data_IF_143722677814
#
_entry.id   IF_143722677814
#
_cell.length_a   1.000
_cell.length_b   1.000
_cell.length_c   1.000
_cell.angle_alpha   90.00
_cell.angle_beta   90.00
_cell.angle_gamma   90.00
#
_symmetry.space_group_name_H-M   'P 1'
#
loop_
_entity.id
_entity.type
_entity.pdbx_description
1 polymer ?
#
# COMPACT_ATOMS: atom_id res chain seq x y z
N UNK A 1 -38.43 20.69 1.37
CA UNK A 1 -37.44 21.06 2.03
C UNK A 1 -36.90 19.20 1.88
N UNK A 2 -36.05 18.93 0.85
CA UNK A 2 -35.50 17.67 1.08
C UNK A 2 -34.27 18.07 1.24
N UNK A 3 -33.05 18.32 2.06
CA UNK A 3 -31.84 18.41 2.39
C UNK A 3 -31.19 17.50 1.42
N UNK A 4 -29.95 17.82 0.11
CA UNK A 4 -29.22 17.08 -0.77
C UNK A 4 -28.08 16.54 0.48
N UNK A 5 -28.92 15.04 0.09
CA UNK A 5 -27.50 14.21 0.80
C UNK A 5 -25.95 14.83 0.50
N UNK A 6 -25.15 15.35 1.46
CA UNK A 6 -24.36 16.07 1.67
C UNK A 6 -23.17 14.72 1.33
N UNK A 7 -23.23 14.43 -0.16
CA UNK A 7 -22.31 12.92 -0.38
C UNK A 7 -21.05 13.56 -0.30
N UNK A 8 -20.07 13.36 0.36
CA UNK A 8 -18.95 13.72 0.90
C UNK A 8 -17.64 12.46 0.16
N UNK A 9 -17.03 12.81 -1.03
CA UNK A 9 -16.65 11.78 -2.01
C UNK A 9 -15.36 11.45 -0.79
N UNK A 10 -15.42 10.51 -1.17
CA UNK A 10 -13.93 9.60 0.31
C UNK A 10 -12.93 9.00 -1.10
N UNK A 11 -11.73 8.72 -0.67
CA UNK A 11 -10.52 8.26 -1.85
C UNK A 11 -10.01 6.80 -0.52
N UNK A 12 -10.48 5.68 -1.67
CA UNK A 12 -9.84 4.67 -0.91
C UNK A 12 -8.14 4.37 -0.78
N UNK A 13 -8.19 3.90 0.49
CA UNK A 13 -6.41 4.19 0.75
C UNK A 13 -5.66 3.27 0.44
N UNK A 14 -6.17 2.19 -0.38
CA UNK A 14 -5.33 1.22 -0.87
C UNK A 14 -5.27 1.87 -2.27
N UNK A 15 -5.92 2.02 -3.14
CA UNK A 15 -5.99 2.14 -5.03
C UNK A 15 -6.19 3.57 -5.42
N UNK A 16 -6.37 4.50 -4.39
CA UNK A 16 -7.18 5.81 -4.29
C UNK A 16 -7.88 6.12 -5.72
N UNK A 17 -8.76 5.33 -5.90
CA UNK A 17 -10.25 5.44 -6.53
C UNK A 17 -10.88 6.22 -5.39
N UNK A 18 -11.54 6.77 -6.59
CA UNK A 18 -12.50 8.05 -5.75
C UNK A 18 -13.90 6.97 -4.91
N UNK A 19 -14.39 7.11 -4.04
CA UNK A 19 -15.50 6.60 -3.47
C UNK A 19 -16.63 6.91 -2.91
N UNK A 20 -18.16 6.62 -3.50
CA UNK A 20 -19.12 7.49 -2.39
C UNK A 20 -18.73 6.92 -1.27
N UNK A 21 -19.50 7.53 -0.16
CA UNK A 21 -19.36 7.50 1.48
C UNK A 21 -20.19 5.84 1.72
N UNK A 22 -21.46 5.59 0.97
CA UNK A 22 -22.50 4.56 0.92
C UNK A 22 -21.78 3.40 0.16
N UNK A 23 -20.09 3.31 -0.72
CA UNK A 23 -19.32 2.60 -1.51
C UNK A 23 -18.18 2.10 -0.53
N UNK A 24 -18.40 2.61 0.81
CA UNK A 24 -17.07 2.31 1.26
C UNK A 24 -17.07 0.94 2.13
N UNK A 25 -16.45 0.13 1.71
CA UNK A 25 -16.83 -2.03 2.03
C UNK A 25 -16.10 -2.10 3.40
N UNK A 26 -15.06 -1.25 3.82
CA UNK A 26 -14.65 -1.35 4.65
C UNK A 26 -13.72 -0.01 6.00
N UNK A 27 -13.55 0.03 6.74
CA UNK A 27 -13.11 1.02 7.58
C UNK A 27 -11.90 0.63 8.27
N UNK A 28 -10.68 1.22 8.43
CA UNK A 28 -9.91 0.14 9.12
C UNK A 28 -10.21 0.46 11.17
N UNK A 29 -9.67 -0.62 11.52
CA UNK A 29 -10.00 -0.62 12.66
C UNK A 29 -9.59 0.11 13.58
N UNK A 30 -7.95 0.87 13.17
CA UNK A 30 -7.19 1.60 13.97
C UNK A 30 -6.74 2.67 13.40
N UNK A 31 -7.25 3.49 12.02
CA UNK A 31 -7.58 4.75 11.51
C UNK A 31 -8.74 4.90 10.54
N UNK A 32 -8.84 6.14 10.22
CA UNK A 32 -9.98 6.79 9.99
C UNK A 32 -10.24 6.26 7.98
N UNK A 33 -9.32 5.60 7.89
CA UNK A 33 -8.96 5.16 5.88
C UNK A 33 -9.86 4.51 5.32
N UNK A 34 -10.21 4.31 4.67
CA UNK A 34 -11.69 4.04 3.89
C UNK A 34 -11.07 3.00 2.70
N UNK A 35 -11.74 1.98 2.58
CA UNK A 35 -10.95 0.99 1.56
C UNK A 35 -12.46 0.75 0.57
N UNK A 36 -12.37 0.46 -0.72
CA UNK A 36 -13.39 0.61 -1.80
C UNK A 36 -13.82 -1.03 -1.84
N UNK A 37 -14.77 -0.92 -2.28
CA UNK A 37 -15.52 -2.83 -2.35
C UNK A 37 -14.21 -3.79 -3.26
N UNK A 38 -13.51 -3.09 -3.95
CA UNK A 38 -12.79 -3.38 -5.17
C UNK A 38 -11.39 -4.30 -4.15
N UNK A 39 -11.11 -3.18 -3.88
CA UNK A 39 -9.71 -3.89 -2.32
C UNK A 39 -10.29 -4.38 -1.12
N UNK A 40 -11.38 -4.37 -0.75
CA UNK A 40 -11.92 -5.63 0.10
C UNK A 40 -12.27 -6.67 0.22
N UNK A 41 -12.25 -7.22 -1.47
CA UNK A 41 -12.86 -8.11 -2.16
C UNK A 41 -11.35 -9.29 -2.33
N UNK A 42 -10.43 -8.37 -2.98
CA UNK A 42 -8.99 -8.50 -3.89
C UNK A 42 -8.20 -8.94 -2.50
N UNK A 43 -8.59 -9.04 -0.93
CA UNK A 43 -6.91 -8.81 -0.30
C UNK A 43 -8.03 -9.15 1.48
N UNK A 44 -7.34 -9.83 2.03
CA UNK A 44 -7.46 -10.17 3.12
C UNK A 44 -7.17 -9.14 4.10
N UNK A 45 -8.14 -9.05 5.29
CA UNK A 45 -8.36 -7.99 5.93
C UNK A 45 -6.79 -7.76 6.76
N UNK A 46 -6.28 -8.68 7.33
CA UNK A 46 -4.78 -8.51 7.74
C UNK A 46 -3.90 -7.69 6.76
N UNK A 47 -3.89 -7.93 5.65
CA UNK A 47 -3.01 -7.36 4.33
C UNK A 47 -3.62 -6.40 3.96
N UNK A 48 -4.71 -5.86 4.20
CA UNK A 48 -4.96 -4.34 4.19
C UNK A 48 -4.56 -3.50 5.14
N UNK A 49 -5.19 -3.36 6.41
CA UNK A 49 -4.69 -3.22 7.51
C UNK A 49 -3.24 -2.95 7.30
N UNK A 50 -2.36 -4.03 6.89
CA UNK A 50 -0.71 -3.54 6.68
C UNK A 50 -0.81 -2.43 5.28
N UNK A 51 -0.88 -2.31 4.75
CA UNK A 51 -1.11 -1.87 3.36
C UNK A 51 -1.71 0.03 3.82
N UNK A 52 -2.34 -0.01 4.62
CA UNK A 52 -2.96 1.01 5.26
C UNK A 52 -2.01 1.87 6.34
N UNK A 53 -1.32 1.05 7.43
CA UNK A 53 -0.07 0.91 8.12
C UNK A 53 1.03 1.77 7.43
N UNK A 54 1.25 1.08 6.06
CA UNK A 54 2.74 1.49 5.48
C UNK A 54 2.42 2.86 4.77
N UNK A 55 0.77 2.42 4.05
CA UNK A 55 0.46 4.08 2.96
C UNK A 55 0.66 5.49 4.25
N UNK A 56 -0.39 5.18 5.74
CA UNK A 56 -0.10 6.17 6.27
C UNK A 56 1.33 6.89 6.89
N UNK A 57 2.28 5.72 7.37
CA UNK A 57 3.45 5.53 7.64
C UNK A 57 4.75 6.56 6.81
N UNK A 58 4.46 6.00 5.44
CA UNK A 58 5.39 6.33 4.28
C UNK A 58 4.59 6.91 3.12
N UNK A 59 3.89 7.45 3.22
CA UNK A 59 2.36 7.94 1.91
C UNK A 59 2.44 7.06 0.79
N UNK A 60 1.81 7.23 0.00
CA UNK A 60 1.31 6.52 -1.25
C UNK A 60 0.36 5.94 -1.51
N UNK A 61 -0.01 5.03 -2.53
CA UNK A 61 -1.35 4.03 -2.76
C UNK A 61 -0.35 2.91 -3.36
N UNK A 62 -1.11 1.77 -4.03
CA UNK A 62 -0.98 0.37 -4.72
C UNK A 62 -1.06 0.76 -5.99
N UNK A 63 0.64 0.70 -6.81
CA UNK A 63 0.68 0.97 -7.88
C UNK A 63 0.87 2.37 -8.59
N UNK A 64 1.20 3.40 -7.46
CA UNK A 64 1.72 4.81 -7.71
C UNK A 64 2.82 4.84 -8.91
N UNK A 65 3.87 4.16 -9.02
CA UNK A 65 4.51 3.74 -10.24
C UNK A 65 4.51 2.83 -10.98
N UNK A 66 3.27 2.02 -10.90
CA UNK A 66 2.99 1.07 -12.07
C UNK A 66 3.65 1.39 -13.27
N UNK A 67 3.23 2.64 -13.84
CA UNK A 67 3.71 2.95 -15.25
C UNK A 67 5.49 3.25 -15.38
N UNK A 68 6.40 2.89 -14.23
CA UNK A 68 7.85 2.87 -14.39
C UNK A 68 8.35 1.80 -14.12
N UNK A 69 7.52 0.70 -15.14
CA UNK A 69 7.98 -0.48 -15.29
C UNK A 69 9.22 -0.96 -14.19
N UNK A 70 9.36 -1.86 -13.75
CA UNK A 70 10.30 -2.18 -12.82
C UNK A 70 10.44 -3.64 -11.86
N UNK A 71 11.02 -4.74 -12.32
CA UNK A 71 10.63 -6.05 -11.66
C UNK A 71 11.29 -6.11 -10.37
N UNK A 72 10.37 -6.83 -9.86
CA UNK A 72 10.65 -7.50 -8.23
C UNK A 72 11.92 -6.87 -7.71
N UNK A 73 12.97 -7.76 -8.50
CA UNK A 73 14.76 -7.68 -8.19
C UNK A 73 15.16 -6.20 -8.34
N UNK A 74 14.67 -5.36 -9.24
CA UNK A 74 15.00 -4.04 -9.13
C UNK A 74 14.55 -2.81 -8.35
N UNK A 75 13.55 -3.32 -7.91
CA UNK A 75 12.97 -2.68 -6.75
C UNK A 75 13.23 -2.85 -5.39
N UNK A 76 13.55 -4.06 -5.16
CA UNK A 76 14.26 -4.54 -4.01
C UNK A 76 15.72 -4.10 -4.11
N UNK A 77 16.45 -4.03 -5.11
CA UNK A 77 17.95 -3.60 -4.87
C UNK A 77 17.97 -2.19 -4.61
N UNK A 78 17.21 -1.30 -5.60
CA UNK A 78 17.15 0.45 -5.09
C UNK A 78 16.80 0.61 -3.68
N UNK A 79 15.70 -0.28 -3.47
CA UNK A 79 15.58 -0.33 -1.72
C UNK A 79 16.61 -0.13 -0.91
N UNK A 80 17.39 -1.45 -1.05
CA UNK A 80 18.39 -1.47 -0.14
C UNK A 80 19.58 -0.35 -0.57
N UNK A 81 19.98 0.11 -1.96
CA UNK A 81 20.89 0.75 -2.51
C UNK A 81 20.73 2.18 -1.44
N UNK A 82 19.31 2.78 -1.84
CA UNK A 82 19.29 4.10 -1.31
C UNK A 82 18.75 4.31 0.73
N UNK A 83 19.07 2.53 0.94
CA UNK A 83 19.06 2.60 3.00
C UNK A 83 20.91 2.76 3.08
N UNK A 84 21.54 2.14 2.24
CA UNK A 84 22.79 2.13 2.42
C UNK A 84 23.35 3.60 2.13
N UNK A 85 23.00 4.23 1.43
CA UNK A 85 23.99 5.66 1.03
C UNK A 85 22.89 6.76 2.18
N UNK A 86 21.95 5.96 3.17
CA UNK A 86 21.97 7.05 4.35
C UNK A 86 22.45 6.64 5.29
N UNK A 87 23.40 5.97 4.81
CA UNK A 87 24.46 5.86 6.47
C UNK A 87 24.12 5.43 7.78
N UNK A 88 22.80 4.79 7.83
CA UNK A 88 22.71 4.26 9.16
C UNK A 88 23.03 2.84 9.37
N UNK A 89 23.01 3.00 10.69
CA UNK A 89 22.91 1.56 11.27
C UNK A 89 21.48 1.00 10.96
N UNK A 90 20.90 0.03 9.69
CA UNK A 90 19.52 0.16 9.02
C UNK A 90 19.11 -1.45 10.13
N UNK A 91 18.52 -1.67 10.73
CA UNK A 91 18.63 -3.25 11.23
C UNK A 91 17.36 -3.87 10.06
N UNK A 92 17.50 -4.96 9.84
CA UNK A 92 16.90 -5.92 8.67
C UNK A 92 15.80 -6.01 8.15
N UNK A 93 14.87 -5.57 10.29
CA UNK A 93 13.31 -5.11 9.79
C UNK A 93 12.73 -4.32 9.46
N UNK A 94 13.59 -2.57 9.04
CA UNK A 94 13.73 -1.83 8.94
C UNK A 94 13.50 -1.89 7.20
N UNK A 95 14.52 -3.15 6.97
CA UNK A 95 15.36 -2.83 5.27
C UNK A 95 13.95 -3.69 4.69
N UNK A 96 13.22 -4.88 5.19
CA UNK A 96 12.02 -5.49 4.82
C UNK A 96 10.87 -4.96 4.44
N UNK A 97 10.80 -3.57 5.98
CA UNK A 97 9.16 -2.68 5.82
C UNK A 97 9.38 -2.22 4.66
N UNK A 98 10.30 -1.03 4.35
CA UNK A 98 10.74 -0.27 3.47
C UNK A 98 11.09 -1.11 1.89
N UNK A 99 11.40 -2.36 1.43
CA UNK A 99 11.16 -3.08 0.49
C UNK A 99 9.97 -3.31 -0.20
N UNK A 100 9.24 -3.63 1.11
CA UNK A 100 7.31 -3.98 0.56
C UNK A 100 6.96 -2.94 0.29
N UNK A 101 7.16 -1.69 1.19
CA UNK A 101 6.63 -0.23 0.80
C UNK A 101 6.43 -0.16 -0.64
N UNK A 102 8.14 -0.37 -0.84
CA UNK A 102 8.56 0.30 -2.30
C UNK A 102 7.48 -0.74 -3.37
N UNK A 103 7.44 -2.18 -3.28
CA UNK A 103 7.07 -2.91 -4.28
C UNK A 103 5.48 -2.54 -4.08
N UNK A 104 5.05 -2.40 -2.61
CA UNK A 104 3.41 -2.02 -2.94
C UNK A 104 3.13 -0.57 -3.61
N UNK A 105 3.80 -0.20 -3.85
CA UNK A 105 3.84 1.45 -4.70
C UNK A 105 4.27 0.76 -6.33
N UNK A 106 5.02 0.19 -6.63
CA UNK A 106 4.96 -0.38 -8.17
C UNK A 106 3.96 -1.63 -7.96
N UNK A 107 3.13 -1.83 -7.53
CA UNK A 107 1.85 -2.46 -7.74
C UNK A 107 1.83 -4.18 -7.83
N UNK A 108 3.55 -4.19 -7.07
CA UNK A 108 3.32 -5.75 -6.10
C UNK A 108 2.99 -6.08 -4.69
N UNK A 109 2.42 -6.84 -4.57
CA UNK A 109 1.63 -7.44 -3.03
C UNK A 109 2.99 -8.40 -2.03
N UNK A 110 1.91 -8.28 -1.09
CA UNK A 110 3.22 -9.04 0.32
C UNK A 110 3.51 -10.90 -0.74
N UNK A 111 2.97 -11.26 -1.00
CA UNK A 111 2.57 -12.58 -2.18
C UNK A 111 3.98 -12.82 -2.94
N UNK A 112 4.27 -11.69 -3.80
CA UNK A 112 5.05 -11.39 -4.55
C UNK A 112 6.20 -11.31 -4.02
N UNK A 113 6.38 -10.65 -3.08
CA UNK A 113 7.72 -10.33 -2.12
C UNK A 113 8.03 -11.82 -1.63
N UNK A 114 7.25 -13.02 -1.15
CA UNK A 114 7.31 -13.60 -0.13
C UNK A 114 7.72 -14.85 -1.42
N UNK A 115 7.21 -14.84 -2.90
CA UNK A 115 7.63 -15.82 -4.15
C UNK A 115 9.12 -15.14 -4.49
N UNK A 116 9.44 -13.90 -4.20
CA UNK A 116 10.78 -13.72 -4.79
C UNK A 116 12.07 -14.04 -3.57
N UNK A 117 12.00 -14.15 -2.36
CA UNK A 117 12.96 -14.69 -1.29
C UNK A 117 12.59 -16.57 -1.61
N UNK A 118 11.54 -17.09 -1.74
CA UNK A 118 11.63 -18.31 -2.11
C UNK A 118 12.43 -18.69 -3.19
N UNK A 119 12.66 -17.84 -4.34
CA UNK A 119 13.29 -18.17 -5.35
C UNK A 119 14.98 -17.64 -5.48
N UNK A 120 15.36 -16.95 -4.33
CA UNK A 120 16.60 -16.89 -4.07
C UNK A 120 17.22 -16.79 -3.31
#
# INVERSE_FOLDING_TARGET
MCDPENFQKTTCTICHTKIMNNEVAYRSSVSKASVCQRCDFKYPRWELELMIGLFLAYGGYFGKYRSLYKSVEEVCLESVDHLEKLGKEVRFEEIDIKILHTMLLHGYTQKDYIAYLDSN
#
